data_IF_084057189328
#
_entry.id   IF_084057189328
#
_cell.length_a   1.000
_cell.length_b   1.000
_cell.length_c   1.000
_cell.angle_alpha   90.00
_cell.angle_beta   90.00
_cell.angle_gamma   90.00
#
_symmetry.space_group_name_H-M   'P 1'
#
loop_
_entity.id
_entity.type
_entity.pdbx_description
1 polymer ?
#
# COMPACT_ATOMS: atom_id res chain seq x y z
N UNK A 1 27.53 3.10 6.88
CA UNK A 1 26.66 2.13 7.34
C UNK A 1 25.73 2.82 6.96
N UNK A 2 24.75 3.37 5.77
CA UNK A 2 23.51 3.76 5.16
C UNK A 2 22.50 3.40 5.70
N UNK A 3 21.77 4.62 6.68
CA UNK A 3 20.76 5.00 7.09
C UNK A 3 19.47 4.45 6.84
N UNK A 4 19.54 2.97 6.94
CA UNK A 4 18.15 2.32 6.55
C UNK A 4 16.82 2.96 7.60
N UNK A 5 17.34 3.78 8.25
CA UNK A 5 15.91 3.50 9.43
C UNK A 5 15.68 5.44 8.78
N UNK A 6 14.64 5.03 7.50
CA UNK A 6 13.78 6.62 7.27
C UNK A 6 12.54 6.27 7.82
N UNK A 7 11.67 7.27 7.50
CA UNK A 7 9.90 7.66 8.61
C UNK A 7 9.64 6.13 7.83
N UNK A 8 9.41 5.39 8.83
CA UNK A 8 8.53 4.18 8.92
C UNK A 8 7.19 4.25 8.05
N UNK A 9 7.02 2.82 6.93
CA UNK A 9 5.72 3.32 6.41
C UNK A 9 4.50 3.16 7.12
N UNK A 10 4.66 3.07 8.26
CA UNK A 10 3.29 3.37 9.26
C UNK A 10 3.64 4.98 9.66
N UNK A 11 4.29 5.54 9.67
CA UNK A 11 4.18 6.95 9.60
C UNK A 11 3.37 7.61 8.96
N UNK A 12 3.94 7.70 7.46
CA UNK A 12 3.22 8.09 6.54
C UNK A 12 1.82 7.69 6.32
N UNK A 13 1.31 6.29 6.44
CA UNK A 13 0.30 6.16 6.75
C UNK A 13 -0.56 6.87 7.65
N UNK A 14 -0.04 6.68 8.53
CA UNK A 14 -0.82 7.42 9.92
C UNK A 14 -0.95 9.13 9.49
N UNK A 15 0.22 9.78 9.25
CA UNK A 15 -0.09 11.43 9.00
C UNK A 15 -1.31 11.18 7.66
N UNK A 16 -0.92 10.73 6.84
CA UNK A 16 -2.45 10.53 5.89
C UNK A 16 -3.87 10.89 6.39
N UNK A 17 -4.04 9.57 7.54
CA UNK A 17 -5.32 9.47 8.47
C UNK A 17 -5.70 10.59 9.44
N UNK A 18 -4.83 11.21 10.34
CA UNK A 18 -4.67 12.21 10.87
C UNK A 18 -5.46 13.77 9.85
N UNK A 19 -4.51 13.67 8.92
CA UNK A 19 -4.71 15.35 8.02
C UNK A 19 -5.73 14.69 7.01
N UNK A 20 -6.58 13.66 7.30
CA UNK A 20 -7.56 13.32 5.93
C UNK A 20 -6.94 13.27 4.03
N UNK A 21 -5.73 13.15 3.86
CA UNK A 21 -5.05 13.01 2.86
C UNK A 21 -4.83 11.79 2.26
N UNK A 22 -5.37 12.31 1.03
CA UNK A 22 -4.85 11.00 -0.03
C UNK A 22 -3.85 10.97 -0.68
N UNK A 23 -3.30 9.31 -1.11
CA UNK A 23 -2.24 9.21 -2.09
C UNK A 23 -2.51 10.03 -3.48
N UNK A 24 -1.21 10.02 -4.38
CA UNK A 24 -1.47 10.48 -5.41
C UNK A 24 -2.35 9.56 -6.49
N UNK A 25 -3.79 10.19 -7.19
CA UNK A 25 -4.90 9.22 -7.50
C UNK A 25 -3.94 8.51 -8.52
N UNK A 26 -2.88 8.08 -9.08
CA UNK A 26 -2.29 6.90 -9.67
C UNK A 26 -1.58 5.71 -8.84
N UNK A 27 -1.49 6.29 -7.43
CA UNK A 27 -0.91 5.15 -6.52
C UNK A 27 -2.20 4.56 -6.05
N UNK A 28 -2.74 5.95 -5.44
CA UNK A 28 -4.37 5.25 -4.90
C UNK A 28 -4.84 4.00 -5.65
N UNK A 29 -4.99 4.46 -7.31
CA UNK A 29 -5.83 3.37 -8.09
C UNK A 29 -4.96 1.80 -8.00
N UNK A 30 -4.13 2.11 -8.38
CA UNK A 30 -2.86 1.31 -8.23
C UNK A 30 -3.10 0.14 -6.70
N UNK A 31 -3.31 1.37 -5.58
CA UNK A 31 -3.31 0.34 -4.06
C UNK A 31 -4.71 -0.35 -4.13
N UNK A 32 -5.90 0.28 -5.11
CA UNK A 32 -7.08 -0.43 -5.14
C UNK A 32 -7.29 -1.41 -5.92
N UNK A 33 -6.65 -2.00 -7.36
CA UNK A 33 -5.97 -2.63 -7.95
C UNK A 33 -5.78 -3.76 -7.46
N UNK A 34 -4.38 -3.49 -6.35
CA UNK A 34 -3.72 -4.60 -5.74
C UNK A 34 -4.66 -5.45 -4.19
N UNK A 35 -5.55 -5.07 -3.99
CA UNK A 35 -6.63 -4.92 -3.13
C UNK A 35 -5.28 -4.43 -1.94
N UNK A 36 -5.03 -3.88 -1.74
CA UNK A 36 -4.41 -3.39 -0.49
C UNK A 36 -4.87 -2.48 0.33
N UNK A 37 -5.94 -1.76 0.03
CA UNK A 37 -6.48 -0.56 0.83
C UNK A 37 -8.14 -0.90 0.66
N UNK A 38 -8.93 -0.38 1.96
CA UNK A 38 -10.41 -0.42 1.99
C UNK A 38 -10.30 0.71 1.09
N UNK A 39 -12.27 0.83 1.30
CA UNK A 39 -12.85 2.61 0.42
C UNK A 39 -12.38 3.80 1.79
N UNK A 40 -12.14 3.41 2.95
CA UNK A 40 -11.45 4.10 3.80
C UNK A 40 -10.17 4.45 4.05
N UNK A 41 -9.09 3.67 2.84
CA UNK A 41 -8.42 4.26 2.75
C UNK A 41 -7.35 3.44 3.52
N UNK A 42 -7.97 2.18 4.51
CA UNK A 42 -7.03 1.48 5.70
C UNK A 42 -6.37 0.68 5.25
N UNK A 43 -5.47 -0.13 5.05
CA UNK A 43 -4.59 -1.11 4.70
C UNK A 43 -5.15 -2.60 5.31
N UNK A 44 -5.85 -3.42 4.29
CA UNK A 44 -6.44 -4.38 4.50
C UNK A 44 -4.99 -5.83 4.99
N UNK A 45 -6.07 -6.57 5.85
CA UNK A 45 -5.17 -7.77 6.31
C UNK A 45 -5.39 -8.97 5.21
N UNK A 46 -4.76 -9.51 4.56
CA UNK A 46 -4.68 -11.14 4.05
C UNK A 46 -4.65 -11.64 4.76
N UNK A 47 -5.73 -12.47 5.51
CA UNK A 47 -5.05 -13.92 6.12
C UNK A 47 -4.44 -15.21 5.38
N UNK A 48 -3.35 -15.35 6.01
CA UNK A 48 -2.65 -16.73 5.68
C UNK A 48 -1.51 -16.48 5.23
N UNK A 49 -0.37 -15.18 5.45
CA UNK A 49 0.60 -15.52 4.86
C UNK A 49 0.89 -14.94 3.53
N UNK A 50 -0.54 -15.10 2.58
CA UNK A 50 -0.36 -14.33 1.46
C UNK A 50 -0.01 -13.06 1.20
N UNK A 51 1.07 -12.62 1.11
CA UNK A 51 1.97 -11.18 0.95
C UNK A 51 1.26 -10.93 -0.72
N UNK A 52 -0.12 -10.46 -1.13
CA UNK A 52 -0.73 -10.16 -2.21
C UNK A 52 0.85 -9.53 -3.36
N UNK A 53 1.70 -8.66 -2.99
CA UNK A 53 2.76 -8.70 -3.44
C UNK A 53 3.78 -10.07 -3.76
N UNK A 54 3.83 -10.63 -3.44
CA UNK A 54 4.80 -12.18 -3.66
C UNK A 54 4.23 -13.02 -4.82
N UNK A 55 2.71 -12.86 -4.90
CA UNK A 55 2.50 -13.76 -6.29
C UNK A 55 2.07 -12.80 -7.06
N UNK A 56 2.37 -11.82 -7.63
CA UNK A 56 1.85 -11.11 -8.82
C UNK A 56 2.54 -11.37 -9.73
N UNK A 57 2.40 -12.52 -10.18
CA UNK A 57 2.61 -12.89 -11.84
C UNK A 57 1.87 -11.84 -12.80
N UNK A 58 2.29 -10.43 -12.89
CA UNK A 58 1.72 -9.98 -14.28
C UNK A 58 1.93 -10.52 -15.09
N UNK A 59 0.87 -10.47 -16.12
CA UNK A 59 0.17 -10.85 -17.19
C UNK A 59 0.84 -9.40 -18.44
N UNK A 60 2.26 -9.72 -18.51
CA UNK A 60 3.03 -9.10 -18.75
C UNK A 60 3.11 -8.79 -20.58
N UNK A 61 2.17 -10.10 -20.89
CA UNK A 61 2.09 -10.79 -22.66
C UNK A 61 0.60 -10.21 -22.45
N UNK A 62 0.29 -8.84 -23.09
CA UNK A 62 -0.29 -8.60 -24.12
C UNK A 62 -0.38 -6.88 -24.86
#
# INVERSE_FOLDING_TARGET
MLGYQTTSYHDIQYVRQVFGKRPAPEFEAWLEDMDLVDVRQHLVTHKGGDHALIGYEHELER
#
